data_IF_850559581315
#
_entry.id   IF_850559581315
#
_cell.length_a   1.000
_cell.length_b   1.000
_cell.length_c   1.000
_cell.angle_alpha   90.00
_cell.angle_beta   90.00
_cell.angle_gamma   90.00
#
_symmetry.space_group_name_H-M   'P 1'
#
loop_
_entity.id
_entity.type
_entity.pdbx_description
1 polymer ?
#
# COMPACT_ATOMS: atom_id res chain seq x y z
N UNK A 1 -13.43 -29.36 -1.41
CA UNK A 1 -12.17 -28.00 -1.93
C UNK A 1 -13.05 -27.11 -1.62
N UNK A 2 -12.57 -26.56 -0.43
CA UNK A 2 -13.27 -24.77 -0.04
C UNK A 2 -12.51 -24.45 0.95
N UNK A 3 -11.48 -23.04 0.51
CA UNK A 3 -11.09 -22.49 1.71
C UNK A 3 -9.38 -21.92 0.61
N UNK A 4 -8.99 -22.01 -0.46
CA UNK A 4 -7.45 -21.83 -0.96
C UNK A 4 -8.03 -20.36 -1.40
N UNK A 5 -8.96 -19.42 -2.09
CA UNK A 5 -8.74 -18.54 -2.44
C UNK A 5 -8.97 -17.10 -2.11
N UNK A 6 -9.14 -17.18 -0.23
CA UNK A 6 -9.03 -15.96 0.18
C UNK A 6 -7.55 -15.36 0.95
N UNK A 7 -6.73 -15.77 0.90
CA UNK A 7 -5.64 -15.71 1.14
C UNK A 7 -4.24 -14.86 -0.05
N UNK A 8 -4.87 -14.68 -0.92
CA UNK A 8 -3.83 -13.90 -2.12
C UNK A 8 -3.80 -12.81 -2.19
N UNK A 9 -4.78 -11.84 -2.33
CA UNK A 9 -5.05 -10.90 -2.20
C UNK A 9 -5.00 -9.38 -1.09
N UNK A 10 -5.12 -10.50 0.47
CA UNK A 10 -4.46 -9.53 1.13
C UNK A 10 -3.73 -9.98 2.18
N UNK A 11 -2.92 -10.62 1.29
CA UNK A 11 -0.87 -10.58 1.64
C UNK A 11 -0.20 -9.19 1.81
N UNK A 12 -1.01 -8.60 1.14
CA UNK A 12 0.21 -7.33 0.78
C UNK A 12 0.17 -6.60 1.94
N UNK A 13 -1.14 -6.38 3.03
CA UNK A 13 -1.35 -5.32 3.88
C UNK A 13 -1.79 -6.06 5.58
N UNK A 14 -2.22 -7.13 5.38
CA UNK A 14 -2.74 -7.28 6.93
C UNK A 14 -1.71 -8.90 6.72
N UNK A 15 -0.47 -8.44 7.77
CA UNK A 15 0.51 -9.67 7.86
C UNK A 15 -0.32 -10.65 8.85
N UNK A 16 -0.55 -12.12 8.01
CA UNK A 16 -0.57 -12.86 8.08
C UNK A 16 -2.08 -13.40 9.31
N UNK A 17 -3.25 -13.91 8.64
CA UNK A 17 -3.93 -14.47 9.50
C UNK A 17 -3.31 -16.05 8.97
N UNK A 18 -2.12 -16.60 9.11
CA UNK A 18 -1.78 -17.91 8.74
C UNK A 18 -1.75 -18.34 10.15
N UNK A 19 -2.87 -18.95 10.45
CA UNK A 19 -3.05 -19.83 11.34
C UNK A 19 -2.39 -21.04 10.59
N UNK A 20 -0.95 -21.09 10.86
CA UNK A 20 -0.01 -22.90 11.35
C UNK A 20 -0.07 -22.99 12.59
N UNK A 21 -0.74 -23.81 13.36
CA UNK A 21 -1.10 -24.12 14.64
C UNK A 21 0.72 -24.88 14.99
N UNK A 22 1.40 -23.63 14.94
CA UNK A 22 2.91 -24.37 15.41
C UNK A 22 3.36 -23.68 17.10
N UNK A 23 3.80 -24.80 17.86
CA UNK A 23 3.78 -23.63 18.92
C UNK A 23 5.49 -22.81 19.04
N UNK A 24 5.57 -22.34 19.94
CA UNK A 24 6.10 -21.65 20.06
C UNK A 24 7.60 -21.29 19.15
N UNK A 25 7.28 -20.27 17.91
CA UNK A 25 8.37 -20.61 17.10
C UNK A 25 8.50 -19.26 16.29
N UNK A 26 8.93 -18.98 15.82
CA UNK A 26 9.77 -17.74 14.92
C UNK A 26 9.42 -18.01 13.46
N UNK A 27 8.48 -16.50 13.33
CA UNK A 27 7.87 -17.06 12.01
C UNK A 27 8.79 -16.07 10.90
N UNK A 28 9.69 -16.50 10.19
CA UNK A 28 10.13 -16.08 8.99
C UNK A 28 9.57 -15.62 7.86
N UNK A 29 9.63 -14.26 6.57
CA UNK A 29 8.77 -13.89 5.88
C UNK A 29 9.55 -13.03 4.85
N UNK A 30 9.31 -13.16 3.76
CA UNK A 30 10.05 -12.35 2.83
C UNK A 30 8.89 -12.26 1.54
N UNK A 31 8.93 -10.84 0.84
CA UNK A 31 7.93 -10.68 -0.55
C UNK A 31 9.58 -10.36 -1.08
N UNK A 32 9.82 -10.51 -2.73
CA UNK A 32 10.57 -10.36 -3.17
C UNK A 32 10.12 -9.95 -4.79
N UNK A 33 10.66 -8.65 -5.33
CA UNK A 33 10.01 -8.26 -6.17
C UNK A 33 10.77 -7.67 -7.05
N UNK A 34 11.10 -8.09 -8.56
CA UNK A 34 12.00 -7.58 -9.50
C UNK A 34 11.53 -7.66 -10.73
N UNK A 35 12.28 -6.89 -11.80
CA UNK A 35 11.14 -6.72 -13.04
C UNK A 35 12.25 -5.69 -14.20
N UNK A 36 11.79 -6.16 -15.18
CA UNK A 36 12.25 -4.96 -16.29
C UNK A 36 11.18 -3.60 -16.24
N UNK A 37 11.19 -2.36 -16.68
CA UNK A 37 10.25 -1.60 -16.66
C UNK A 37 10.90 -1.24 -18.30
N UNK A 38 10.28 -0.67 -18.99
CA UNK A 38 10.25 -0.03 -19.89
C UNK A 38 9.33 1.72 -20.22
N UNK A 39 9.69 2.97 -19.91
CA UNK A 39 8.86 3.82 -20.00
C UNK A 39 9.29 5.16 -20.43
N UNK A 40 8.53 5.39 -21.15
CA UNK A 40 8.63 6.52 -22.19
C UNK A 40 7.53 7.56 -22.07
N UNK A 41 7.95 8.96 -22.02
CA UNK A 41 7.57 9.95 -21.65
C UNK A 41 7.01 10.98 -22.98
N UNK A 42 5.78 11.52 -23.31
CA UNK A 42 6.05 12.25 -24.43
C UNK A 42 6.41 13.70 -24.22
N UNK A 43 6.51 14.34 -25.97
CA UNK A 43 6.92 15.76 -25.86
C UNK A 43 8.49 16.22 -25.15
N UNK A 44 9.30 15.12 -25.37
CA UNK A 44 10.59 15.41 -25.00
C UNK A 44 11.17 14.78 -24.13
N UNK A 45 10.29 13.94 -23.51
CA UNK A 45 10.50 13.42 -22.21
C UNK A 45 11.67 12.31 -22.00
N UNK A 46 11.52 11.70 -23.56
CA UNK A 46 12.38 10.73 -23.70
C UNK A 46 12.46 9.38 -23.14
N UNK A 47 12.85 8.42 -23.33
CA UNK A 47 12.70 6.92 -22.77
C UNK A 47 13.71 5.95 -22.43
N UNK A 48 13.27 5.27 -21.19
CA UNK A 48 14.34 4.13 -21.10
C UNK A 48 14.01 3.39 -20.10
N UNK A 49 14.85 2.12 -20.61
CA UNK A 49 14.35 0.75 -19.96
C UNK A 49 15.70 0.15 -18.60
N UNK A 50 14.69 -0.19 -17.83
CA UNK A 50 15.67 -1.00 -16.77
C UNK A 50 15.77 -1.68 -15.93
N UNK A 51 16.23 -2.49 -15.00
CA UNK A 51 15.87 -3.31 -13.53
C UNK A 51 15.07 -2.76 -12.62
N UNK A 52 14.04 -2.97 -12.46
CA UNK A 52 13.31 -1.87 -11.36
C UNK A 52 12.81 -2.81 -10.40
N UNK A 53 12.96 -2.53 -9.15
CA UNK A 53 13.09 -3.08 -7.74
C UNK A 53 11.05 -2.99 -7.01
N UNK A 54 10.32 -3.53 -6.81
CA UNK A 54 8.91 -3.65 -6.41
C UNK A 54 8.21 -3.25 -6.87
N UNK A 55 8.11 -3.32 -8.65
CA UNK A 55 7.63 -3.35 -10.05
C UNK A 55 5.75 -3.23 -9.42
N UNK A 56 5.52 -4.32 -8.68
CA UNK A 56 4.52 -4.80 -8.33
C UNK A 56 3.56 -4.08 -6.98
N UNK A 57 4.72 -4.96 -5.96
CA UNK A 57 4.66 -4.96 -4.43
C UNK A 57 5.98 -4.52 -3.74
N UNK A 58 5.92 -3.83 -2.67
CA UNK A 58 7.43 -3.61 -2.04
C UNK A 58 7.82 -4.57 -1.90
N UNK A 59 9.44 -4.65 -1.79
CA UNK A 59 10.55 -5.57 -1.40
C UNK A 59 10.30 -5.46 0.26
N UNK A 60 10.16 -6.56 1.03
CA UNK A 60 10.91 -6.70 2.52
C UNK A 60 10.91 -8.37 3.14
N UNK A 61 11.59 -8.09 4.06
CA UNK A 61 11.68 -9.27 5.06
C UNK A 61 11.43 -9.00 6.21
N UNK A 62 11.12 -9.81 6.89
CA UNK A 62 10.20 -9.74 7.83
C UNK A 62 11.10 -11.19 8.86
N UNK A 63 10.32 -11.26 10.38
CA UNK A 63 9.89 -12.38 11.57
C UNK A 63 9.16 -11.88 12.57
N UNK A 64 8.34 -12.51 13.00
CA UNK A 64 7.28 -12.63 13.78
C UNK A 64 7.40 -13.60 14.86
N UNK A 65 6.74 -13.42 15.94
CA UNK A 65 6.11 -14.45 17.30
C UNK A 65 5.23 -13.99 17.99
N UNK A 66 4.89 -15.02 18.25
CA UNK A 66 3.79 -14.95 19.19
C UNK A 66 3.28 -15.96 20.48
N UNK A 67 3.33 -15.42 21.39
CA UNK A 67 2.85 -16.47 22.85
C UNK A 67 1.62 -15.86 23.49
N UNK A 68 1.18 -17.44 23.66
CA UNK A 68 -0.31 -17.67 24.59
C UNK A 68 -0.09 -17.26 25.89
N UNK A 69 -0.39 -16.23 26.75
CA UNK A 69 -0.43 -16.20 28.23
C UNK A 69 -1.50 -16.46 29.38
N UNK A 70 -2.39 -17.11 28.65
CA UNK A 70 -3.45 -17.98 29.32
C UNK A 70 -4.77 -16.69 29.23
N UNK A 71 -5.85 -17.35 29.32
CA UNK A 71 -7.02 -16.51 29.49
C UNK A 71 -7.68 -15.95 28.42
N UNK A 72 -7.29 -16.28 27.45
CA UNK A 72 -7.66 -15.67 25.92
C UNK A 72 -6.50 -14.98 26.19
N UNK A 73 -5.41 -14.57 26.29
CA UNK A 73 -4.25 -13.30 26.05
C UNK A 73 -3.49 -14.31 25.09
N UNK A 74 -2.79 -13.33 24.42
CA UNK A 74 -1.48 -13.58 23.67
C UNK A 74 -0.61 -12.34 23.59
N UNK A 75 0.69 -12.35 23.18
CA UNK A 75 1.32 -11.23 23.34
C UNK A 75 2.32 -11.87 22.16
N UNK A 76 3.12 -10.60 21.36
CA UNK A 76 3.77 -11.23 20.34
C UNK A 76 4.51 -9.80 19.53
N UNK A 77 5.47 -9.69 18.33
CA UNK A 77 6.11 -8.88 18.35
C UNK A 77 6.16 -8.91 16.37
N UNK A 78 6.28 -7.92 15.68
CA UNK A 78 6.60 -7.71 14.12
C UNK A 78 7.64 -6.84 13.88
N UNK A 79 8.99 -7.51 13.27
CA UNK A 79 10.07 -6.66 12.55
C UNK A 79 10.19 -7.03 11.28
N UNK A 80 10.07 -5.70 10.76
CA UNK A 80 9.73 -6.04 8.68
C UNK A 80 11.46 -4.45 8.63
N UNK A 81 11.71 -5.55 7.64
CA UNK A 81 12.75 -4.49 6.96
C UNK A 81 12.43 -4.14 5.50
N UNK A 82 12.21 -3.26 5.20
CA UNK A 82 12.13 -2.98 3.10
C UNK A 82 13.24 -2.60 2.69
N UNK A 83 13.39 -3.26 1.68
CA UNK A 83 14.94 -3.08 0.69
C UNK A 83 14.81 -2.80 -0.50
N UNK A 84 15.80 -2.70 -1.30
CA UNK A 84 15.75 -2.66 -2.93
C UNK A 84 16.76 -3.92 -3.44
N UNK A 85 16.38 -4.41 -4.30
CA UNK A 85 17.08 -5.70 -4.77
C UNK A 85 18.05 -4.65 -6.04
N UNK A 86 18.02 -3.57 -6.64
CA UNK A 86 19.00 -2.85 -7.02
C UNK A 86 19.69 -1.61 -6.49
N UNK A 87 19.98 -2.11 -5.58
CA UNK A 87 20.87 -0.57 -4.67
C UNK A 87 21.93 0.15 -5.54
N UNK A 88 21.51 1.41 -5.84
CA UNK A 88 22.17 2.07 -6.65
C UNK A 88 22.94 3.28 -5.31
N UNK A 89 24.07 3.26 -5.22
CA UNK A 89 24.83 3.86 -4.50
C UNK A 89 25.14 4.21 -2.81
N UNK A 90 24.75 2.46 -3.03
CA UNK A 90 24.66 1.41 -1.16
C UNK A 90 23.20 2.24 -0.47
N UNK A 91 22.71 2.77 -1.30
CA UNK A 91 20.82 2.76 -0.61
C UNK A 91 20.28 1.52 -0.84
N UNK A 92 20.31 0.58 0.00
CA UNK A 92 19.49 -1.09 0.39
C UNK A 92 18.40 -0.09 0.74
N UNK A 93 17.35 0.51 0.97
CA UNK A 93 16.70 0.80 2.22
C UNK A 93 15.45 1.74 1.00
N UNK A 94 14.54 1.03 1.82
CA UNK A 94 12.90 2.04 0.90
C UNK A 94 12.48 3.05 1.85
N UNK A 95 12.73 3.30 2.88
CA UNK A 95 12.30 4.08 3.86
C UNK A 95 13.20 5.07 4.46
N UNK A 96 14.55 5.27 3.98
CA UNK A 96 15.45 6.06 4.80
C UNK A 96 16.41 5.36 4.98
N UNK A 97 17.77 5.64 5.04
CA UNK A 97 19.12 4.81 4.86
C UNK A 97 19.27 4.33 5.96
N UNK A 98 18.87 4.92 7.28
CA UNK A 98 19.43 4.74 8.41
C UNK A 98 18.83 3.66 9.64
N UNK A 99 17.41 3.69 9.33
CA UNK A 99 16.53 2.40 10.05
C UNK A 99 16.20 0.91 9.96
N UNK A 100 17.04 0.63 10.98
CA UNK A 100 16.50 -1.00 10.68
C UNK A 100 15.39 -1.29 11.23
N UNK A 101 14.35 -2.09 10.40
CA UNK A 101 12.99 -2.42 10.40
C UNK A 101 12.28 -1.34 10.31
N UNK A 102 12.47 -0.42 9.20
CA UNK A 102 11.36 0.67 8.60
C UNK A 102 10.18 0.45 8.22
N UNK A 103 9.52 -0.67 8.30
CA UNK A 103 8.23 -0.95 8.49
C UNK A 103 7.43 -1.55 8.84
N UNK A 104 7.66 -1.90 9.75
CA UNK A 104 7.69 -2.71 11.56
C UNK A 104 8.24 -3.02 12.08
N UNK A 105 8.56 -2.33 13.71
CA UNK A 105 9.21 -2.84 14.98
C UNK A 105 8.10 -2.91 16.17
N UNK A 106 7.37 -3.53 16.38
CA UNK A 106 6.67 -3.68 17.29
C UNK A 106 5.81 -4.46 18.17
N UNK A 107 5.27 -4.26 19.58
CA UNK A 107 5.09 -5.77 20.15
C UNK A 107 3.47 -5.25 20.52
N UNK A 108 2.78 -6.28 20.27
CA UNK A 108 1.36 -6.14 20.50
C UNK A 108 0.93 -6.87 21.96
N UNK A 109 -0.32 -6.66 22.41
CA UNK A 109 -1.14 -7.36 23.05
C UNK A 109 -2.56 -7.50 22.93
N UNK A 110 -3.24 -9.23 21.93
CA UNK A 110 -4.35 -9.74 22.06
C UNK A 110 -5.08 -10.08 23.21
N UNK A 111 -6.45 -10.35 22.71
CA UNK A 111 -7.44 -11.09 23.80
C UNK A 111 -9.00 -10.45 23.24
N UNK A 112 -9.96 -10.93 24.17
CA UNK A 112 -11.17 -10.80 23.48
C UNK A 112 -11.43 -9.15 23.59
N UNK A 113 -10.84 -8.19 24.10
CA UNK A 113 -11.11 -6.69 23.78
C UNK A 113 -10.70 -6.19 22.74
N UNK A 114 -9.77 -7.22 21.67
CA UNK A 114 -8.98 -6.98 20.88
C UNK A 114 -7.70 -6.95 20.49
N UNK A 115 -6.98 -5.75 20.03
CA UNK A 115 -5.55 -6.10 20.09
C UNK A 115 -4.99 -4.63 20.40
N UNK A 116 -3.92 -4.45 21.15
CA UNK A 116 -3.53 -2.77 21.18
C UNK A 116 -1.92 -3.12 20.83
N UNK A 117 -1.27 -2.43 19.81
CA UNK A 117 -0.12 -2.45 19.54
C UNK A 117 0.86 -1.44 19.97
N UNK A 118 1.84 -1.25 20.07
CA UNK A 118 3.07 -0.51 20.38
C UNK A 118 4.02 -0.21 19.44
N UNK A 119 4.86 0.97 19.22
CA UNK A 119 6.02 0.40 18.11
C UNK A 119 5.70 1.06 16.30
N UNK A 120 6.37 0.62 15.84
CA UNK A 120 6.61 1.10 13.99
C UNK A 120 5.56 0.53 13.63
N UNK A 121 4.63 0.67 12.94
CA UNK A 121 3.33 -0.32 12.49
C UNK A 121 2.85 0.41 10.97
N UNK A 122 2.06 -0.21 10.65
CA UNK A 122 1.46 0.34 9.06
C UNK A 122 0.16 1.35 9.47
N UNK A 123 0.66 2.37 8.63
CA UNK A 123 -0.57 3.36 8.89
C UNK A 123 -2.38 3.04 8.54
N UNK A 124 -2.92 2.71 9.60
CA UNK A 124 -4.33 2.61 9.23
C UNK A 124 -4.95 2.89 8.38
N UNK A 125 -4.97 4.57 8.25
CA UNK A 125 -5.53 5.39 6.58
C UNK A 125 -4.98 4.51 5.30
N UNK A 126 -3.62 4.30 5.38
CA UNK A 126 -3.22 3.34 4.45
C UNK A 126 -3.63 2.86 4.30
N UNK A 127 -3.61 1.49 4.80
CA UNK A 127 -4.38 -0.11 5.48
C UNK A 127 -6.30 0.17 4.48
N UNK A 128 -7.06 1.34 4.87
CA UNK A 128 -8.04 1.81 3.93
C UNK A 128 -7.98 2.01 2.55
N UNK A 129 -6.94 2.83 1.86
CA UNK A 129 -6.61 2.78 0.88
C UNK A 129 -6.54 1.91 -0.08
N UNK A 130 -5.77 0.67 0.54
CA UNK A 130 -5.40 -0.54 -0.03
C UNK A 130 -6.65 -1.99 -0.34
N UNK A 131 -7.66 -1.49 0.78
CA UNK A 131 -8.78 -2.03 0.59
C UNK A 131 -9.73 -1.76 -1.02
N UNK A 132 -9.74 -0.41 -1.06
CA UNK A 132 -11.12 0.18 -1.88
C UNK A 132 -9.75 0.59 -3.28
N UNK A 133 -8.33 0.35 -3.50
CA UNK A 133 -7.46 0.31 -4.34
C UNK A 133 -8.21 -0.38 -5.23
N UNK A 134 -8.08 -0.25 -6.72
CA UNK A 134 -8.22 -1.06 -7.69
C UNK A 134 -7.80 -2.57 -8.16
N UNK A 135 -5.71 -1.98 -7.71
CA UNK A 135 -4.86 -2.80 -8.31
C UNK A 135 -4.37 -3.24 -7.43
N UNK A 136 -4.78 -3.63 -6.00
CA UNK A 136 -4.15 -3.64 -4.92
C UNK A 136 -3.02 -3.20 -4.22
N UNK A 137 -2.47 -1.70 -4.70
CA UNK A 137 -1.24 -0.78 -4.41
C UNK A 137 -0.49 -0.98 -6.10
N UNK A 138 -0.36 -1.37 -6.96
CA UNK A 138 0.60 -1.71 -7.50
C UNK A 138 1.55 -0.66 -7.53
N UNK A 139 2.54 -0.58 -7.84
CA UNK A 139 3.37 0.56 -7.73
C UNK A 139 3.20 1.26 -9.18
N UNK A 140 2.80 0.88 -9.79
CA UNK A 140 2.52 1.15 -11.19
C UNK A 140 1.26 1.93 -11.57
N UNK A 141 0.61 2.74 -11.96
CA UNK A 141 -0.40 2.86 -12.34
C UNK A 141 -1.54 2.43 -11.22
N UNK A 142 -1.80 3.54 -10.17
CA UNK A 142 -2.19 3.08 -8.97
C UNK A 142 -2.73 4.24 -8.35
N UNK A 143 -3.77 4.40 -7.55
CA UNK A 143 -3.70 5.43 -6.48
C UNK A 143 -2.59 5.92 -5.74
N UNK A 144 -1.73 5.08 -5.49
CA UNK A 144 -0.13 5.42 -4.66
C UNK A 144 0.37 6.56 -5.27
N UNK A 145 0.43 6.71 -6.39
CA UNK A 145 0.84 7.83 -7.00
C UNK A 145 0.43 9.40 -6.49
N UNK A 146 -0.66 9.41 -6.12
CA UNK A 146 -1.51 10.44 -5.40
C UNK A 146 -0.91 10.56 -3.91
N UNK A 147 -0.47 9.52 -3.12
CA UNK A 147 0.18 9.18 -2.03
C UNK A 147 1.75 9.99 -1.93
N UNK A 148 2.30 9.55 -2.70
CA UNK A 148 3.41 10.15 -3.62
C UNK A 148 3.95 11.47 -3.19
N UNK A 149 3.14 11.66 -3.92
CA UNK A 149 2.85 13.56 -4.30
C UNK A 149 2.69 14.18 -3.02
N UNK A 150 1.73 14.17 -2.48
CA UNK A 150 0.86 14.45 -1.15
C UNK A 150 2.15 14.52 0.02
N UNK A 151 2.54 13.17 0.76
CA UNK A 151 3.20 12.86 1.36
C UNK A 151 2.47 12.61 2.76
N UNK A 152 1.37 13.52 3.00
CA UNK A 152 1.16 13.78 3.79
C UNK A 152 0.64 12.55 4.73
N UNK A 153 -0.54 11.88 4.02
CA UNK A 153 -0.55 9.99 4.60
C UNK A 153 0.20 9.47 5.12
N UNK A 154 1.55 8.89 4.49
CA UNK A 154 2.47 7.98 4.73
C UNK A 154 2.04 6.48 4.78
N UNK A 155 2.54 5.61 4.65
CA UNK A 155 2.75 4.35 4.82
C UNK A 155 2.62 3.49 6.04
N UNK A 156 3.53 4.21 6.90
CA UNK A 156 3.91 3.70 8.32
C UNK A 156 3.86 4.79 9.45
N UNK A 157 3.44 4.18 10.07
CA UNK A 157 3.83 5.21 11.11
C UNK A 157 4.77 4.71 12.30
N UNK A 158 5.73 5.93 13.13
CA UNK A 158 6.64 5.47 13.54
C UNK A 158 6.58 5.57 15.41
N UNK A 159 6.64 4.85 16.36
CA UNK A 159 6.41 4.74 17.32
C UNK A 159 4.76 5.30 17.72
N UNK A 160 4.14 4.59 17.10
CA UNK A 160 2.68 4.70 17.30
C UNK A 160 1.97 3.76 18.47
N UNK A 161 1.11 4.18 18.83
CA UNK A 161 0.29 3.48 19.91
C UNK A 161 -1.58 2.94 19.28
N UNK A 162 -1.64 1.86 18.73
CA UNK A 162 -2.91 2.02 18.45
C UNK A 162 -3.54 0.82 18.74
N UNK A 163 -5.12 1.24 18.58
CA UNK A 163 -5.83 0.28 19.03
C UNK A 163 -6.83 -0.84 18.08
N UNK A 164 -6.88 -2.03 17.66
CA UNK A 164 -7.99 -1.92 17.22
C UNK A 164 -9.08 -3.00 17.69
N UNK A 165 -10.37 -2.74 17.42
CA UNK A 165 -11.16 -3.60 18.49
C UNK A 165 -11.22 -4.71 17.91
N UNK A 166 -11.90 -5.87 18.57
CA UNK A 166 -12.87 -6.94 17.95
C UNK A 166 -13.34 -7.10 16.94
N UNK A 167 -13.63 -8.10 15.83
CA UNK A 167 -14.72 -8.04 14.72
C UNK A 167 -15.53 -8.18 15.05
N UNK A 168 -16.84 -7.09 15.20
CA UNK A 168 -18.58 -8.09 15.68
C UNK A 168 -19.53 -7.60 14.21
N UNK A 169 -20.09 -9.00 14.28
CA UNK A 169 -21.19 -8.65 12.98
C UNK A 169 -20.36 -8.02 11.69
N UNK A 170 -18.92 -8.34 11.39
CA UNK A 170 -18.58 -7.85 10.11
C UNK A 170 -17.50 -6.85 10.73
N UNK A 171 -17.80 -5.89 11.92
CA UNK A 171 -17.50 -4.59 12.16
C UNK A 171 -15.89 -4.58 12.86
N UNK A 172 -15.36 -3.66 12.11
CA UNK A 172 -13.82 -3.29 13.24
C UNK A 172 -13.67 -1.87 13.02
N UNK A 173 -13.32 -1.61 14.26
CA UNK A 173 -12.89 -0.15 14.61
C UNK A 173 -11.31 -0.15 14.79
N UNK A 174 -10.70 1.23 14.31
CA UNK A 174 -9.27 1.22 14.88
C UNK A 174 -9.07 2.74 15.35
N UNK A 175 -8.11 3.16 16.28
CA UNK A 175 -7.60 4.34 16.35
C UNK A 175 -6.12 3.89 16.63
N UNK A 176 -4.88 5.25 16.06
CA UNK A 176 -3.64 5.31 16.62
C UNK A 176 -3.79 6.37 16.81
N UNK A 177 -2.39 6.38 18.07
CA UNK A 177 -1.77 7.91 18.13
C UNK A 177 -0.23 7.87 17.75
N UNK A 178 -0.08 8.66 17.33
CA UNK A 178 1.43 8.88 16.91
C UNK A 178 2.17 9.75 17.38
N UNK A 179 3.26 9.95 18.50
CA UNK A 179 3.86 10.53 19.18
C UNK A 179 4.80 11.33 18.52
N UNK A 180 5.10 12.21 19.11
CA UNK A 180 6.84 13.55 18.48
C UNK A 180 7.85 11.77 17.85
N UNK A 181 7.67 12.59 16.45
CA UNK A 181 8.78 12.22 15.68
C UNK A 181 9.90 13.04 14.90
N UNK A 182 10.68 13.03 14.01
CA UNK A 182 11.84 13.94 13.26
C UNK A 182 10.35 14.45 13.04
N UNK A 183 9.53 13.76 12.02
CA UNK A 183 8.69 14.73 11.01
C UNK A 183 7.48 15.44 11.70
N UNK A 184 7.01 14.63 12.43
CA UNK A 184 5.62 15.28 12.77
C UNK A 184 5.81 15.45 14.64
N UNK A 185 4.55 16.61 15.06
CA UNK A 185 5.22 16.68 17.07
C UNK A 185 3.69 15.75 17.21
N UNK A 186 3.09 15.26 16.40
CA UNK A 186 1.56 13.88 16.63
C UNK A 186 0.95 13.69 15.72
N UNK A 187 0.46 12.92 15.59
CA UNK A 187 -0.31 12.33 14.90
C UNK A 187 -1.47 10.87 15.54
N UNK A 188 -3.17 11.89 14.41
CA UNK A 188 -4.32 10.96 15.07
C UNK A 188 -4.49 9.60 13.89
N UNK A 189 -4.87 8.11 14.02
CA UNK A 189 -5.73 7.87 12.96
C UNK A 189 -6.41 7.40 13.17
N UNK A 190 -7.60 6.92 12.54
CA UNK A 190 -8.59 6.22 12.71
C UNK A 190 -9.31 5.70 11.53
N UNK A 191 -10.07 4.43 11.97
CA UNK A 191 -10.97 3.85 10.43
C UNK A 191 -12.03 2.86 11.14
N UNK A 192 -12.84 2.67 10.69
CA UNK A 192 -14.17 1.77 10.39
C UNK A 192 -14.08 1.49 9.46
N UNK A 193 -13.87 -0.61 9.19
CA UNK A 193 -14.25 -1.41 8.55
C UNK A 193 -15.25 -2.25 8.77
N UNK A 194 -15.82 -2.66 7.71
CA UNK A 194 -17.08 -3.84 7.79
C UNK A 194 -16.62 -4.86 6.48
N UNK A 195 -16.42 -5.71 6.22
CA UNK A 195 -15.91 -6.78 5.91
C UNK A 195 -17.31 -8.00 6.18
N UNK A 196 -17.27 -8.60 5.51
CA UNK A 196 -18.40 -9.95 4.63
C UNK A 196 -17.87 -10.75 3.45
N UNK A 197 -18.07 -11.94 3.64
CA UNK A 197 -17.84 -12.91 2.29
C UNK A 197 -17.37 -12.39 1.52
N UNK A 198 -18.30 -11.44 0.33
CA UNK A 198 -18.39 -10.81 -0.54
C UNK A 198 -18.37 -9.37 -0.76
N UNK A 199 -18.00 -8.43 -0.03
CA UNK A 199 -18.31 -6.93 0.40
C UNK A 199 -17.48 -7.01 1.14
N UNK A 200 -16.64 -5.80 1.14
CA UNK A 200 -16.14 -4.96 2.43
C UNK A 200 -16.18 -3.61 2.13
N UNK A 201 -15.77 -2.69 3.41
CA UNK A 201 -16.51 -1.03 2.80
C UNK A 201 -14.80 -0.43 4.24
N UNK A 202 -14.78 0.65 3.79
CA UNK A 202 -14.14 1.33 5.11
C UNK A 202 -13.80 2.78 5.20
N UNK A 203 -13.84 3.51 5.96
CA UNK A 203 -13.92 4.64 6.04
C UNK A 203 -12.70 4.90 6.81
N UNK A 204 -11.50 5.89 6.89
CA UNK A 204 -10.22 6.37 7.34
C UNK A 204 -10.18 8.17 7.37
N UNK A 205 -9.15 8.14 8.48
CA UNK A 205 -8.56 9.64 8.47
C UNK A 205 -7.49 9.86 9.20
N UNK A 206 -6.73 10.35 9.04
CA UNK A 206 -5.96 11.01 9.00
C UNK A 206 -5.45 12.28 9.95
N UNK A 207 -4.87 13.03 10.68
CA UNK A 207 -3.99 14.42 11.00
C UNK A 207 -2.71 14.11 11.76
N UNK A 208 -1.82 15.38 10.93
CA UNK A 208 -0.64 15.34 12.04
C UNK A 208 -0.32 16.85 11.90
N UNK A 209 0.00 16.99 13.42
CA UNK A 209 0.44 17.89 13.68
C UNK A 209 2.23 18.03 12.91
N UNK A 210 2.24 18.93 12.36
CA UNK A 210 3.86 19.09 11.91
C UNK A 210 4.44 20.58 12.37
N UNK A 211 3.92 21.19 13.65
CA UNK A 211 4.17 22.55 14.51
C UNK A 211 3.95 24.04 13.12
N UNK A 212 4.14 23.39 12.23
CA UNK A 212 3.78 25.08 11.66
C UNK A 212 3.12 25.02 10.51
N UNK A 213 2.30 23.68 10.68
CA UNK A 213 1.08 23.44 9.82
C UNK A 213 0.74 22.03 10.12
N UNK A 214 -0.62 21.90 9.46
CA UNK A 214 -1.27 20.42 9.95
C UNK A 214 -1.63 19.97 8.16
N UNK A 215 -0.89 18.71 8.70
CA UNK A 215 -1.69 17.83 7.10
C UNK A 215 -2.50 16.99 7.57
N UNK A 216 -3.56 16.45 7.01
CA UNK A 216 -4.95 15.92 7.69
C UNK A 216 -5.49 15.26 6.21
N UNK A 217 -6.43 14.43 5.87
CA UNK A 217 -7.14 13.41 4.94
C UNK A 217 -8.03 12.38 5.73
N UNK A 218 -8.85 12.06 4.48
CA UNK A 218 -9.75 10.72 4.40
C UNK A 218 -9.30 10.24 3.43
N UNK A 219 -10.25 8.17 3.96
CA UNK A 219 -10.19 7.44 2.76
C UNK A 219 -11.60 6.96 3.00
N UNK A 220 -11.80 6.71 1.65
CA UNK A 220 -13.37 5.78 1.61
C UNK A 220 -13.33 5.06 0.73
N UNK A 221 -13.34 3.47 1.10
CA UNK A 221 -13.46 2.10 -0.05
C UNK A 221 -13.81 1.40 -0.01
N UNK A 222 -14.21 0.28 -1.31
CA UNK A 222 -15.01 -0.32 -1.16
C UNK A 222 -14.79 -1.18 -1.76
N UNK A 223 -14.87 -2.79 -1.67
CA UNK A 223 -14.72 -3.69 -3.04
C UNK A 223 -16.48 -4.46 -2.47
N UNK A 224 -16.31 -5.14 -3.69
CA UNK A 224 -17.84 -6.30 -3.82
C UNK A 224 -16.97 -7.30 -4.85
N UNK A 225 -17.34 -8.34 -4.55
CA UNK A 225 -16.47 -9.64 -5.43
C UNK A 225 -17.96 -10.43 -5.48
N UNK A 226 -18.44 -10.62 -6.89
CA UNK A 226 -19.24 -10.96 -8.12
C UNK A 226 -17.86 -12.23 -8.96
N UNK A 227 -18.87 -13.52 -8.09
CA UNK A 227 -18.11 -14.58 -9.10
C UNK A 227 -16.26 -14.73 -9.02
N UNK A 228 -15.97 -14.41 -10.07
CA UNK A 228 -14.60 -14.58 -10.22
C UNK A 228 -14.41 -13.05 -10.63
N UNK A 229 -15.50 -12.30 -10.70
CA UNK A 229 -14.94 -10.57 -10.32
C UNK A 229 -14.60 -9.99 -9.59
N UNK A 230 -13.95 -9.25 -8.96
CA UNK A 230 -14.05 -8.05 -8.26
C UNK A 230 -13.76 -6.66 -8.14
N UNK A 231 -14.72 -5.78 -8.03
CA UNK A 231 -14.99 -4.66 -8.68
C UNK A 231 -14.28 -3.70 -7.37
N UNK A 232 -13.98 -2.59 -7.48
CA UNK A 232 -13.33 -1.57 -6.02
C UNK A 232 -13.20 -0.38 -6.39
N UNK A 233 -13.99 0.31 -5.63
CA UNK A 233 -13.72 1.66 -5.77
C UNK A 233 -12.84 2.50 -4.75
N UNK A 234 -12.31 3.53 -4.86
CA UNK A 234 -11.36 4.48 -4.12
C UNK A 234 -11.82 5.89 -4.06
N UNK A 235 -11.94 6.80 -2.65
CA UNK A 235 -11.68 7.88 -2.89
C UNK A 235 -10.89 8.35 -1.64
N UNK A 236 -10.17 9.29 -1.82
CA UNK A 236 -9.20 9.84 -1.01
C UNK A 236 -9.37 11.41 -0.80
N UNK A 237 -9.14 12.27 -0.06
CA UNK A 237 -8.72 13.69 0.03
C UNK A 237 -7.62 14.03 1.27
N UNK A 238 -6.84 14.35 0.53
CA UNK A 238 -5.63 14.69 1.62
C UNK A 238 -4.83 16.32 0.95
N UNK A 239 -4.90 17.00 2.28
CA UNK A 239 -4.53 18.08 2.31
C UNK A 239 -3.02 17.72 3.70
N UNK A 240 -1.32 18.18 2.80
CA UNK A 240 -0.10 18.05 3.22
C UNK A 240 0.20 19.46 4.08
N UNK A 241 -0.64 20.39 4.38
CA UNK A 241 -0.66 21.79 4.87
C UNK A 241 0.52 22.02 4.79
N UNK A 242 0.93 22.52 3.19
CA UNK A 242 2.09 23.16 2.38
C UNK A 242 1.37 23.23 0.87
N UNK A 243 1.72 22.20 -0.04
CA UNK A 243 1.61 22.61 -1.27
C UNK A 243 0.38 21.69 -2.09
N UNK A 244 -0.41 21.01 -1.39
CA UNK A 244 -1.50 20.65 -1.46
C UNK A 244 -2.62 20.61 -0.50
N UNK A 245 -3.46 21.17 -0.72
CA UNK A 245 -4.74 22.05 0.47
C UNK A 245 -5.62 20.96 0.19
N UNK A 246 -6.26 20.73 -1.04
CA UNK A 246 -7.77 19.73 -1.40
C UNK A 246 -6.92 18.56 -2.25
N UNK A 247 -5.80 17.83 -2.28
CA UNK A 247 -5.96 16.96 -3.23
C UNK A 247 -6.81 15.85 -3.02
N UNK A 248 -7.84 15.52 -4.07
CA UNK A 248 -8.95 14.46 -4.34
C UNK A 248 -8.47 13.60 -5.21
N UNK A 249 -8.49 12.41 -4.81
CA UNK A 249 -8.56 10.97 -6.14
C UNK A 249 -9.42 10.27 -5.91
N UNK A 250 -9.78 9.78 -7.12
CA UNK A 250 -11.09 9.13 -7.43
C UNK A 250 -10.02 7.59 -7.92
N UNK A 251 -10.69 6.10 -7.80
CA UNK A 251 -10.35 4.98 -8.42
C UNK A 251 -11.47 4.20 -8.38
N UNK A 252 -11.89 3.76 -9.64
CA UNK A 252 -12.38 2.69 -9.97
C UNK A 252 -11.63 1.58 -10.88
N UNK A 253 -12.25 0.27 -10.63
CA UNK A 253 -11.53 -0.85 -11.47
C UNK A 253 -11.43 -2.07 -10.86
N UNK A 254 -10.80 -2.95 -10.82
CA UNK A 254 -10.82 -4.39 -10.25
C UNK A 254 -10.05 -5.24 -10.52
N UNK A 255 -10.47 -6.56 -10.16
CA UNK A 255 -10.04 -7.64 -10.83
C UNK A 255 -10.62 -9.11 -11.40
N UNK A 256 -10.29 -9.83 -12.26
CA UNK A 256 -11.01 -10.65 -13.08
C UNK A 256 -10.16 -11.93 -12.87
N UNK A 257 -10.55 -13.21 -12.25
CA UNK A 257 -10.10 -14.68 -12.41
C UNK A 257 -10.23 -15.40 -13.42
N UNK A 258 -9.65 -14.81 -14.34
CA UNK A 258 -9.53 -15.82 -15.95
C UNK A 258 -9.20 -16.81 -15.68
N UNK A 259 -8.21 -17.83 -14.62
CA UNK A 259 -8.31 -19.74 -14.51
C UNK A 259 -8.13 -18.96 -12.96
N UNK A 260 -7.69 -20.46 -12.34
CA UNK A 260 -7.19 -20.11 -10.70
C UNK A 260 -6.06 -19.59 -10.85
N UNK A 261 -5.15 -19.77 -11.81
CA UNK A 261 -3.99 -19.38 -11.84
C UNK A 261 -4.01 -17.86 -12.55
N UNK A 262 -4.67 -17.56 -13.18
CA UNK A 262 -4.54 -16.45 -13.99
C UNK A 262 -5.39 -15.04 -13.30
N UNK A 263 -5.01 -14.33 -13.03
CA UNK A 263 -5.98 -12.89 -12.93
C UNK A 263 -5.59 -11.66 -13.74
N UNK A 264 -6.53 -11.08 -14.61
CA UNK A 264 -6.28 -9.88 -15.09
C UNK A 264 -6.72 -8.65 -13.82
N UNK A 265 -6.21 -7.32 -13.58
CA UNK A 265 -6.74 -6.43 -12.98
C UNK A 265 -6.79 -5.11 -14.03
N UNK A 266 -6.94 -4.26 -14.15
CA UNK A 266 -7.50 -3.11 -13.89
C UNK A 266 -8.07 -1.87 -13.23
N UNK A 267 -7.37 -0.33 -13.68
CA UNK A 267 -7.69 0.67 -12.55
C UNK A 267 -7.88 1.90 -13.62
N UNK A 268 -8.40 2.75 -13.32
CA UNK A 268 -8.96 4.34 -13.78
C UNK A 268 -9.06 5.13 -12.58
N UNK A 269 -7.96 6.32 -12.73
CA UNK A 269 -7.84 7.02 -11.68
C UNK A 269 -7.91 8.66 -12.15
N UNK A 270 -8.40 9.44 -11.36
CA UNK A 270 -8.08 11.13 -11.49
C UNK A 270 -7.86 11.42 -10.09
N UNK A 271 -6.91 12.36 -9.97
CA UNK A 271 -6.78 13.21 -8.76
C UNK A 271 -6.41 14.75 -9.43
N UNK A 272 -6.64 15.61 -8.60
CA UNK A 272 -6.70 16.84 -8.74
C UNK A 272 -6.77 17.71 -7.46
N UNK A 273 -5.88 18.92 -7.57
CA UNK A 273 -6.17 19.63 -6.32
C UNK A 273 -5.95 21.06 -7.44
N UNK A 274 -7.22 22.00 -7.12
CA UNK A 274 -7.41 23.12 -8.01
C UNK A 274 -6.49 24.39 -7.66
N UNK A 275 -6.15 24.52 -6.25
CA UNK A 275 -5.10 25.03 -5.69
C UNK A 275 -3.73 25.20 -6.31
N UNK A 276 -4.05 24.04 -6.28
CA UNK A 276 -1.97 23.49 -6.80
C UNK A 276 -2.14 23.25 -7.68
N UNK A 277 -2.91 23.24 -8.90
CA UNK A 277 -2.82 23.69 -10.22
C UNK A 277 -2.31 21.90 -10.47
N UNK A 278 -2.67 20.96 -9.79
CA UNK A 278 -2.49 19.54 -9.97
C UNK A 278 -3.69 19.10 -10.57
N UNK A 279 -3.64 18.51 -11.98
CA UNK A 279 -4.89 17.19 -12.35
C UNK A 279 -4.30 16.37 -13.57
N UNK A 280 -4.42 15.22 -13.16
CA UNK A 280 -3.63 13.71 -13.18
C UNK A 280 -5.07 12.93 -13.87
N UNK A 281 -4.73 12.20 -14.79
CA UNK A 281 -5.63 10.73 -15.07
C UNK A 281 -4.44 9.28 -15.52
N UNK A 282 -5.10 8.63 -14.90
CA UNK A 282 -4.36 7.46 -14.90
C UNK A 282 -5.15 6.38 -15.34
N UNK A 283 -4.55 5.18 -16.52
CA UNK A 283 -5.29 4.28 -16.91
C UNK A 283 -3.99 3.50 -16.48
N UNK A 284 -4.53 1.74 -16.27
CA UNK A 284 -3.54 1.29 -15.90
C UNK A 284 -4.11 -0.64 -16.16
N UNK A 285 -3.50 -1.17 -16.36
CA UNK A 285 -3.86 -2.72 -16.49
C UNK A 285 -2.74 -4.00 -16.03
N UNK A 286 -3.34 -5.00 -15.78
CA UNK A 286 -2.31 -6.22 -15.31
C UNK A 286 -3.08 -7.46 -15.34
N UNK A 287 -1.62 -8.11 -15.74
CA UNK A 287 -1.48 -9.80 -15.40
C UNK A 287 -1.02 -10.25 -14.73
N UNK A 288 -1.57 -11.32 -14.20
CA UNK A 288 -0.57 -12.04 -12.98
C UNK A 288 -0.88 -13.66 -13.30
N UNK A 289 0.56 -14.29 -13.10
CA UNK A 289 0.25 -15.40 -14.15
C UNK A 289 0.72 -16.37 -12.54
N UNK A 290 0.16 -17.05 -11.97
CA UNK A 290 0.93 -17.42 -10.42
C UNK A 290 1.26 -19.08 -11.13
N UNK A 291 2.56 -18.97 -11.64
CA UNK A 291 3.19 -19.86 -11.74
C UNK A 291 3.25 -21.18 -10.94
N UNK A 292 3.74 -20.73 -9.75
CA UNK A 292 3.89 -21.65 -8.20
C UNK A 292 3.04 -21.39 -7.24
N UNK A 293 2.91 -21.96 -6.26
CA UNK A 293 2.49 -21.77 -5.17
C UNK A 293 3.15 -20.17 -4.57
N UNK A 294 3.80 -19.70 -4.77
CA UNK A 294 5.12 -18.83 -3.86
C UNK A 294 5.50 -17.93 -4.92
N UNK A 295 5.04 -18.29 -6.38
CA UNK A 295 6.15 -17.61 -7.33
C UNK A 295 4.85 -17.18 -8.51
N UNK A 296 5.10 -15.48 -8.66
CA UNK A 296 3.82 -15.31 -9.89
C UNK A 296 4.83 -14.66 -10.74
N UNK A 297 4.30 -14.91 -11.74
CA UNK A 297 4.75 -13.68 -12.81
C UNK A 297 4.16 -12.70 -13.51
N UNK A 298 4.25 -11.43 -13.81
CA UNK A 298 3.40 -10.39 -13.68
C UNK A 298 3.62 -9.83 -15.32
N UNK A 299 2.88 -9.14 -15.89
CA UNK A 299 3.15 -7.96 -16.48
C UNK A 299 1.94 -6.67 -16.43
N UNK A 300 2.47 -5.72 -16.31
CA UNK A 300 1.47 -4.65 -16.43
C UNK A 300 2.13 -3.41 -17.82
N UNK A 301 0.81 -2.33 -17.29
CA UNK A 301 0.97 -1.39 -18.38
C UNK A 301 0.38 -0.05 -17.75
N UNK A 302 0.59 0.92 -17.83
CA UNK A 302 -0.20 2.23 -17.28
C UNK A 302 0.63 3.31 -18.15
N UNK A 303 -0.78 4.37 -17.91
CA UNK A 303 -0.12 5.22 -18.59
C UNK A 303 -1.03 6.26 -17.56
N UNK A 304 -0.11 7.52 -17.50
CA UNK A 304 -0.17 9.27 -16.47
C UNK A 304 -0.27 9.93 -17.11
N UNK A 305 -1.56 10.51 -17.40
CA UNK A 305 -1.44 11.85 -17.90
C UNK A 305 -1.51 13.01 -17.31
N UNK A 306 -0.50 14.03 -17.38
CA UNK A 306 -0.54 15.15 -16.53
C UNK A 306 -1.21 16.12 -17.28
N UNK A 307 -2.36 16.90 -17.01
CA UNK A 307 -3.15 17.57 -17.40
C UNK A 307 -3.41 19.58 -17.27
N UNK A 308 -2.59 19.39 -16.11
CA UNK A 308 -1.88 20.62 -14.91
C UNK A 308 -0.46 21.22 -15.29
N UNK A 309 -0.47 22.24 -14.79
CA UNK A 309 0.64 22.99 -14.47
C UNK A 309 1.97 22.32 -13.57
N UNK A 310 1.42 21.59 -12.56
CA UNK A 310 2.34 21.21 -11.04
C UNK A 310 2.83 19.52 -11.65
N UNK A 311 4.27 19.16 -11.86
CA UNK A 311 4.60 17.87 -12.15
C UNK A 311 3.82 16.80 -11.62
N UNK A 312 3.59 15.97 -12.24
CA UNK A 312 2.79 14.72 -11.36
C UNK A 312 3.96 13.93 -10.92
N UNK A 313 3.51 13.16 -10.36
CA UNK A 313 4.08 11.68 -9.71
C UNK A 313 3.52 10.79 -10.69
N UNK A 314 4.65 9.81 -11.30
CA UNK A 314 4.44 8.65 -11.97
C UNK A 314 4.11 7.14 -11.33
N UNK A 315 5.07 7.22 -10.26
CA UNK A 315 4.59 5.79 -9.30
C UNK A 315 4.94 6.26 -7.77
N UNK A 316 4.51 5.23 -6.96
CA UNK A 316 4.51 5.34 -5.81
C UNK A 316 6.04 5.37 -4.84
N UNK A 317 6.80 4.37 -5.90
CA UNK A 317 7.75 3.65 -5.08
C UNK A 317 8.93 3.02 -6.03
N UNK A 318 10.03 3.91 -5.76
CA UNK A 318 11.21 2.73 -6.71
C UNK A 318 12.10 4.19 -7.62
N UNK A 319 13.21 3.54 -7.39
CA UNK A 319 14.13 4.43 -8.16
C UNK A 319 13.15 4.52 -10.01
N UNK A 320 13.26 5.67 -10.04
CA UNK A 320 12.59 5.58 -11.88
C UNK A 320 13.57 6.69 -12.83
N UNK A 321 13.28 5.55 -13.58
CA UNK A 321 13.82 5.84 -14.82
C UNK A 321 14.04 6.84 -15.49
N UNK A 322 13.40 7.92 -15.22
CA UNK A 322 13.15 8.60 -15.62
C UNK A 322 12.62 9.80 -14.55
N UNK A 323 13.33 11.01 -14.04
CA UNK A 323 13.30 11.54 -12.72
C UNK A 323 12.52 11.93 -12.54
N UNK A 324 11.04 10.63 -11.79
CA UNK A 324 9.94 10.84 -11.16
C UNK A 324 8.69 11.81 -12.03
N UNK A 325 8.74 12.79 -12.01
CA UNK A 325 8.02 13.36 -12.50
C UNK A 325 7.20 13.65 -14.04
N UNK A 326 6.06 13.83 -14.07
CA UNK A 326 5.61 13.88 -15.59
C UNK A 326 5.19 15.51 -15.72
N UNK A 327 5.56 16.20 -16.34
CA UNK A 327 5.54 17.58 -16.79
C UNK A 327 4.35 18.37 -17.43
N UNK A 328 4.05 19.33 -17.39
CA UNK A 328 2.71 19.57 -17.76
C UNK A 328 2.72 19.04 -19.28
N UNK A 329 1.57 18.98 -19.43
CA UNK A 329 0.97 18.51 -20.68
C UNK A 329 1.57 16.98 -21.07
N UNK A 330 2.27 16.65 -20.95
CA UNK A 330 3.06 15.45 -20.95
C UNK A 330 2.36 14.20 -20.40
N UNK A 331 2.24 12.70 -21.13
CA UNK A 331 1.74 11.48 -20.72
C UNK A 331 3.15 10.64 -20.45
N UNK A 332 3.35 10.29 -19.65
CA UNK A 332 4.27 8.69 -19.50
C UNK A 332 3.49 7.79 -19.53
N UNK A 333 3.70 6.78 -20.09
CA UNK A 333 3.56 5.40 -20.09
C UNK A 333 4.76 4.08 -19.91
N UNK A 334 4.72 3.15 -19.40
CA UNK A 334 5.12 2.32 -18.89
C UNK A 334 4.44 0.94 -18.88
N UNK A 335 5.31 -0.25 -19.40
CA UNK A 335 5.43 -1.71 -19.67
C UNK A 335 6.21 -1.92 -18.82
N UNK A 336 5.70 -3.04 -17.85
CA UNK A 336 6.52 -3.70 -16.78
C UNK A 336 6.17 -4.68 -16.62
N UNK A 337 7.48 -5.91 -16.58
CA UNK A 337 7.49 -7.29 -16.49
C UNK A 337 8.00 -7.51 -15.38
N UNK A 338 7.92 -8.48 -14.52
CA UNK A 338 8.21 -8.82 -13.17
C UNK A 338 8.04 -10.54 -12.49
N UNK A 339 9.05 -10.72 -11.54
CA UNK A 339 8.78 -11.85 -10.57
C UNK A 339 8.20 -11.31 -9.29
N UNK A 340 7.15 -11.95 -8.40
CA UNK A 340 7.20 -11.52 -7.54
C UNK A 340 7.09 -13.05 -6.51
N UNK A 341 7.86 -13.12 -5.86
CA UNK A 341 8.50 -14.45 -4.62
C UNK A 341 8.08 -14.08 -3.34
N UNK A 342 7.07 -15.05 -3.25
CA UNK A 342 6.44 -15.12 -1.72
C UNK A 342 7.34 -15.81 -0.78
N UNK A 343 7.84 -15.61 0.39
CA UNK A 343 8.03 -16.80 1.30
C UNK A 343 7.26 -16.52 2.75
N UNK A 344 6.39 -17.80 2.84
CA UNK A 344 5.85 -17.32 4.45
C UNK A 344 5.57 -18.73 5.16
#
# INVERSE_FOLDING_TARGET
MKTVFQKSLLVCLLGSAGLSAQAEGFNFYALLDGGIASTSISHGGGSKTEFVTGGYAPNFMGMSSEKTLGNGLSAGFKLEQGFLLNAKDGTYWWFGKDSLFNRQANLYVKGGFGTVTAGTQGNLAFSSVLLGEPRAGSNYGSALASIAIDGGLGTVDQGAIAYTSPTVNGWTGAAAYVPETASVKSGERYSVTYASKDYAATLAGYANDLGASKAKGYVAGASYKLGALTVKGLFMNQDNGSTLANLETYGAGGSYAVTPELTADFGLYKSSDSAASYKTSTFAVGLQYKFLKDLVVYGQYANVKNQDVKDAAFNFAGPTLLTGAVAAGQTASTVNVGLLYSFF
#
